data_IF_440295693876
#
_entry.id   IF_440295693876
#
_cell.length_a   1.000
_cell.length_b   1.000
_cell.length_c   1.000
_cell.angle_alpha   90.00
_cell.angle_beta   90.00
_cell.angle_gamma   90.00
#
_symmetry.space_group_name_H-M   'P 1'
#
loop_
_entity.id
_entity.type
_entity.pdbx_description
1 polymer ?
#
# COMPACT_ATOMS: atom_id res chain seq x y z
N UNK A 1 -23.55 17.90 82.71
CA UNK A 1 -23.72 19.29 83.16
C UNK A 1 -23.22 19.50 81.55
N UNK A 2 -24.38 20.84 81.57
CA UNK A 2 -23.63 22.36 80.73
C UNK A 2 -23.28 22.21 78.95
N UNK A 3 -24.72 22.74 78.07
CA UNK A 3 -24.46 24.11 77.74
C UNK A 3 -23.78 24.26 77.05
N UNK A 4 -23.38 25.34 75.87
CA UNK A 4 -24.11 26.16 75.21
C UNK A 4 -23.67 26.31 73.85
N UNK A 5 -25.12 26.47 72.85
CA UNK A 5 -25.11 27.41 72.26
C UNK A 5 -24.27 28.05 71.07
N UNK A 6 -25.32 27.82 70.06
CA UNK A 6 -25.73 28.81 68.77
C UNK A 6 -24.90 29.81 68.21
N UNK A 7 -24.41 29.44 67.10
CA UNK A 7 -24.37 31.04 66.18
C UNK A 7 -24.59 30.84 64.70
N UNK A 8 -25.87 31.28 64.20
CA UNK A 8 -26.28 31.53 63.20
C UNK A 8 -25.19 32.31 62.35
N UNK A 9 -25.02 32.51 61.53
CA UNK A 9 -24.44 33.52 60.29
C UNK A 9 -24.61 33.14 59.07
N UNK A 10 -25.63 33.43 58.50
CA UNK A 10 -26.14 33.58 57.55
C UNK A 10 -25.54 34.44 56.51
N UNK A 11 -24.33 34.07 55.53
CA UNK A 11 -23.61 34.54 54.45
C UNK A 11 -24.62 34.50 53.24
N UNK A 12 -24.88 35.60 52.63
CA UNK A 12 -25.73 35.52 51.02
C UNK A 12 -24.50 35.22 50.57
N UNK A 13 -24.54 34.39 49.37
CA UNK A 13 -24.04 34.09 48.46
C UNK A 13 -24.66 34.81 46.97
N UNK A 14 -23.71 36.39 46.36
CA UNK A 14 -24.06 36.69 45.08
C UNK A 14 -23.49 35.42 44.26
N UNK A 15 -24.63 35.27 43.08
CA UNK A 15 -24.18 34.84 42.20
C UNK A 15 -23.85 34.91 41.23
N UNK A 16 -22.57 34.80 41.06
CA UNK A 16 -21.98 35.23 39.76
C UNK A 16 -22.00 33.76 38.42
N UNK A 17 -23.13 34.76 37.72
CA UNK A 17 -23.41 33.70 36.01
C UNK A 17 -22.47 33.32 35.38
N UNK A 18 -21.71 32.37 35.40
CA UNK A 18 -20.59 32.50 34.25
C UNK A 18 -21.18 32.20 33.14
N UNK A 19 -21.68 33.31 32.30
CA UNK A 19 -21.40 32.48 31.03
C UNK A 19 -20.78 31.88 30.28
N UNK A 20 -20.80 30.48 30.17
CA UNK A 20 -19.99 29.76 29.73
C UNK A 20 -20.01 30.27 28.01
N UNK A 21 -19.76 30.86 27.40
CA UNK A 21 -19.49 31.30 25.72
C UNK A 21 -18.93 29.91 25.22
N UNK A 22 -19.89 28.99 24.86
CA UNK A 22 -19.13 27.83 24.17
C UNK A 22 -19.37 28.17 22.94
N UNK A 23 -17.98 28.20 22.20
CA UNK A 23 -17.15 28.00 21.20
C UNK A 23 -17.15 26.92 20.48
N UNK A 24 -18.58 25.95 19.93
CA UNK A 24 -18.77 25.13 19.24
C UNK A 24 -17.49 25.38 18.23
N UNK A 25 -16.36 25.41 18.24
CA UNK A 25 -15.49 24.88 17.07
C UNK A 25 -15.83 23.52 16.38
N UNK A 26 -16.51 23.92 15.78
CA UNK A 26 -17.09 22.72 14.50
C UNK A 26 -15.39 21.88 14.15
N UNK A 27 -14.77 20.93 14.90
CA UNK A 27 -14.11 20.46 14.15
C UNK A 27 -14.44 19.83 13.03
N UNK A 28 -13.68 20.92 11.52
CA UNK A 28 -13.56 20.17 10.46
C UNK A 28 -13.40 18.95 10.28
N UNK A 29 -13.81 18.07 10.06
CA UNK A 29 -13.14 16.45 10.13
C UNK A 29 -11.93 17.00 8.99
N UNK A 30 -11.08 16.65 9.42
CA UNK A 30 -9.74 16.82 8.16
C UNK A 30 -9.99 16.23 7.24
N UNK A 31 -10.03 16.54 5.90
CA UNK A 31 -10.47 15.65 4.55
C UNK A 31 -9.02 14.52 4.99
N UNK A 32 -9.47 13.25 4.68
CA UNK A 32 -8.39 12.32 4.52
C UNK A 32 -8.18 12.29 3.14
N UNK A 33 -6.42 13.07 3.34
CA UNK A 33 -5.85 13.33 1.54
C UNK A 33 -6.09 11.72 0.93
N UNK A 34 -6.71 12.52 -0.20
CA UNK A 34 -7.25 11.06 -1.16
C UNK A 34 -6.48 10.48 -1.32
N UNK A 35 -6.02 9.21 -1.90
CA UNK A 35 -4.75 8.64 -2.05
C UNK A 35 -4.30 8.54 -3.78
N UNK A 36 -3.34 9.07 -4.17
CA UNK A 36 -3.09 9.63 -5.70
C UNK A 36 -2.55 8.47 -6.55
N UNK A 37 -2.99 8.35 -7.57
CA UNK A 37 -2.80 6.86 -8.01
C UNK A 37 -1.22 6.81 -8.65
N UNK A 38 -0.65 5.27 -8.52
CA UNK A 38 0.69 5.20 -9.14
C UNK A 38 0.83 5.55 -10.63
N UNK A 39 1.90 6.09 -10.79
CA UNK A 39 2.26 6.21 -11.63
C UNK A 39 2.85 5.50 -12.84
N UNK A 40 2.98 5.12 -14.10
CA UNK A 40 4.14 3.52 -14.33
C UNK A 40 5.28 4.25 -14.38
N UNK A 41 6.39 3.61 -13.74
CA UNK A 41 7.97 3.88 -14.21
C UNK A 41 8.34 3.93 -15.55
N UNK A 42 9.49 4.52 -15.33
CA UNK A 42 10.10 4.58 -16.92
C UNK A 42 10.84 3.05 -16.68
N UNK A 43 10.45 2.14 -18.02
CA UNK A 43 11.15 1.23 -18.42
C UNK A 43 10.07 0.18 -17.53
N UNK A 44 9.34 0.26 -16.84
CA UNK A 44 8.56 -0.79 -16.41
C UNK A 44 7.90 -1.66 -16.95
N UNK A 45 7.66 -1.02 -18.20
CA UNK A 45 7.03 -2.21 -19.80
C UNK A 45 8.27 -2.52 -20.35
N UNK A 46 9.79 -2.78 -20.05
CA UNK A 46 10.78 -3.11 -21.20
C UNK A 46 10.41 -4.74 -20.88
N UNK A 47 10.39 -5.24 -21.89
CA UNK A 47 10.42 -6.75 -21.89
C UNK A 47 8.62 -7.28 -21.45
N UNK A 48 7.87 -6.35 -21.23
CA UNK A 48 6.58 -7.41 -20.95
C UNK A 48 5.87 -8.05 -21.57
N UNK A 49 5.39 -9.02 -21.56
CA UNK A 49 4.77 -10.50 -22.24
C UNK A 49 3.25 -9.92 -21.50
N UNK A 50 2.34 -9.60 -22.72
CA UNK A 50 0.69 -9.57 -22.10
C UNK A 50 0.42 -11.35 -21.73
N UNK A 51 -0.39 -11.85 -20.50
CA UNK A 51 -0.86 -12.94 -20.39
C UNK A 51 -0.30 -14.01 -19.87
N UNK A 52 0.98 -13.52 -19.18
CA UNK A 52 1.48 -14.52 -18.34
C UNK A 52 0.65 -15.42 -17.41
N UNK A 53 1.67 -16.42 -17.34
CA UNK A 53 0.33 -17.09 -16.53
C UNK A 53 0.08 -17.03 -14.90
N UNK A 54 -0.93 -17.20 -14.46
CA UNK A 54 -1.11 -17.10 -12.97
C UNK A 54 -0.24 -18.69 -12.18
N UNK A 55 1.02 -18.56 -11.82
CA UNK A 55 1.32 -19.80 -11.46
C UNK A 55 1.63 -19.37 -9.19
N UNK A 56 1.94 -20.14 -8.93
CA UNK A 56 2.54 -20.66 -7.59
C UNK A 56 3.94 -20.11 -7.28
N UNK A 57 4.65 -20.51 -8.08
CA UNK A 57 5.89 -19.59 -8.10
C UNK A 57 7.13 -19.45 -9.38
N UNK A 58 7.66 -18.76 -10.01
CA UNK A 58 8.12 -18.43 -11.41
C UNK A 58 9.64 -19.34 -10.58
N UNK A 59 9.99 -20.56 -11.68
CA UNK A 59 11.50 -21.27 -11.67
C UNK A 59 11.87 -22.26 -10.08
N UNK A 60 12.53 -22.23 -9.36
CA UNK A 60 12.86 -22.88 -8.23
C UNK A 60 12.77 -21.84 -6.97
N UNK A 61 12.61 -20.45 -7.32
CA UNK A 61 11.86 -19.74 -6.19
C UNK A 61 13.27 -19.50 -5.11
N UNK A 62 13.09 -18.70 -4.04
CA UNK A 62 14.28 -18.50 -2.98
C UNK A 62 13.75 -16.74 -2.81
N UNK A 63 13.33 -15.75 -3.39
CA UNK A 63 13.24 -14.84 -3.51
C UNK A 63 11.63 -14.13 -3.39
N UNK A 64 11.44 -13.36 -3.36
CA UNK A 64 9.96 -12.68 -2.63
C UNK A 64 9.38 -11.16 -3.38
N UNK A 65 8.78 -11.10 -4.47
CA UNK A 65 8.03 -10.19 -4.86
C UNK A 65 6.73 -10.06 -4.32
N UNK A 66 6.75 -8.79 -3.41
CA UNK A 66 5.32 -8.02 -2.52
C UNK A 66 5.11 -7.07 -2.70
N UNK A 67 3.87 -6.97 -2.77
CA UNK A 67 3.14 -5.52 -2.34
C UNK A 67 1.64 -5.79 -1.99
N UNK A 68 1.12 -4.10 -2.38
CA UNK A 68 -0.32 -4.32 -2.11
C UNK A 68 -1.10 -3.68 -3.27
N UNK A 69 -1.79 -3.58 -3.46
CA UNK A 69 -2.90 -2.91 -4.57
C UNK A 69 -4.32 -2.34 -4.18
N UNK A 70 -4.25 -0.77 -4.01
CA UNK A 70 -5.34 -0.39 -3.60
C UNK A 70 -6.05 0.74 -4.52
N UNK A 71 -6.85 0.89 -4.41
CA UNK A 71 -7.88 1.89 -5.40
C UNK A 71 -7.76 3.82 -5.18
N UNK A 72 -7.41 4.17 -5.69
CA UNK A 72 -7.16 5.61 -5.77
C UNK A 72 -8.63 6.13 -5.26
N UNK A 73 -7.83 7.57 -4.56
CA UNK A 73 -9.16 8.43 -3.80
C UNK A 73 -9.31 7.52 -2.26
N UNK A 74 -9.99 6.53 -2.23
CA UNK A 74 -9.92 6.31 -0.97
C UNK A 74 -9.11 5.05 -0.38
N UNK A 75 -8.66 4.57 -1.19
CA UNK A 75 -7.18 3.56 -0.42
C UNK A 75 -7.78 2.31 -0.33
N UNK A 76 -9.39 1.84 -0.17
CA UNK A 76 -9.74 0.05 -0.30
C UNK A 76 -8.86 -0.56 -0.50
N UNK A 77 -8.86 -1.93 -0.17
CA UNK A 77 -7.68 -2.86 -0.92
C UNK A 77 -8.88 -3.19 -2.20
N UNK A 78 -7.93 -3.57 -3.28
CA UNK A 78 -8.54 -4.68 -4.06
C UNK A 78 -8.01 -5.31 -4.17
N UNK A 79 -9.28 -6.66 -4.13
CA UNK A 79 -9.12 -8.14 -3.87
C UNK A 79 -9.15 -8.94 -5.54
N UNK A 80 -8.74 -9.80 -6.14
CA UNK A 80 -8.74 -10.64 -6.92
C UNK A 80 -7.80 -10.05 -8.23
N UNK A 81 -6.97 -9.08 -7.86
CA UNK A 81 -6.43 -8.63 -9.03
C UNK A 81 -4.92 -9.04 -9.47
N UNK A 82 -5.17 -9.25 -10.94
CA UNK A 82 -3.85 -9.70 -11.36
C UNK A 82 -2.97 -9.07 -11.52
N UNK A 83 -1.70 -9.51 -10.75
CA UNK A 83 0.04 -8.90 -11.03
C UNK A 83 0.72 -9.47 -11.97
N UNK A 84 1.20 -9.06 -12.84
CA UNK A 84 2.28 -9.86 -13.55
C UNK A 84 3.44 -9.45 -13.26
N UNK A 85 4.86 -10.22 -12.58
CA UNK A 85 6.01 -10.35 -12.31
C UNK A 85 6.96 -11.00 -13.19
N UNK A 86 7.94 -10.40 -13.33
CA UNK A 86 9.46 -10.69 -14.31
C UNK A 86 10.35 -10.26 -13.97
N UNK A 87 11.20 -10.08 -14.44
CA UNK A 87 12.91 -9.65 -13.55
C UNK A 87 13.72 -11.20 -14.74
N UNK A 88 14.92 -10.54 -14.62
CA UNK A 88 16.26 -11.01 -14.60
C UNK A 88 16.85 -11.73 -13.62
N UNK A 89 17.05 -13.29 -13.37
CA UNK A 89 17.09 -14.06 -12.51
C UNK A 89 18.59 -15.16 -13.03
N UNK A 90 18.37 -15.68 -11.97
CA UNK A 90 19.89 -16.74 -11.61
C UNK A 90 19.11 -18.16 -12.67
N UNK A 91 18.08 -17.83 -13.18
CA UNK A 91 17.79 -19.20 -13.72
C UNK A 91 17.03 -18.90 -15.46
N UNK A 92 17.00 -17.55 -15.42
CA UNK A 92 16.62 -16.79 -16.79
C UNK A 92 16.53 -15.32 -16.91
N UNK A 93 16.68 -14.45 -18.05
CA UNK A 93 16.15 -13.73 -18.50
C UNK A 93 15.54 -12.89 -18.70
N UNK A 94 14.85 -11.46 -18.53
CA UNK A 94 13.74 -11.00 -18.25
C UNK A 94 12.93 -10.98 -19.51
N UNK A 95 13.54 -11.46 -20.78
CA UNK A 95 13.34 -11.43 -22.00
C UNK A 95 12.47 -13.00 -22.41
N UNK A 96 12.61 -13.92 -21.45
CA UNK A 96 12.67 -15.26 -21.18
C UNK A 96 10.97 -15.92 -20.60
N UNK A 97 9.96 -16.29 -21.67
CA UNK A 97 8.68 -16.53 -21.21
C UNK A 97 8.80 -17.35 -20.15
N UNK A 98 9.54 -18.22 -19.61
CA UNK A 98 9.68 -18.96 -18.38
C UNK A 98 10.02 -18.10 -17.01
N UNK A 99 10.53 -16.83 -17.26
CA UNK A 99 10.96 -15.82 -16.43
C UNK A 99 9.67 -15.05 -15.98
N UNK A 100 8.71 -15.01 -16.48
CA UNK A 100 7.28 -14.26 -16.62
C UNK A 100 5.77 -14.75 -15.60
N UNK A 101 5.61 -14.92 -14.85
CA UNK A 101 4.31 -15.43 -14.08
C UNK A 101 3.42 -14.08 -13.48
N UNK A 102 2.41 -14.80 -13.03
CA UNK A 102 1.40 -13.94 -12.67
C UNK A 102 0.44 -14.34 -10.88
N UNK A 103 0.66 -13.42 -10.58
CA UNK A 103 -0.49 -13.32 -8.98
C UNK A 103 -1.69 -12.94 -9.10
N UNK A 104 -2.33 -13.20 -7.79
CA UNK A 104 -3.88 -12.43 -7.66
C UNK A 104 -3.68 -12.17 -5.89
N UNK A 105 -4.34 -11.10 -6.14
CA UNK A 105 -4.30 -10.03 -4.75
C UNK A 105 -5.19 -11.27 -3.85
N UNK A 106 -4.80 -10.91 -2.88
CA UNK A 106 -5.81 -11.44 -1.43
C UNK A 106 -6.99 -10.27 -1.32
N UNK A 107 -7.78 -10.88 -0.30
CA UNK A 107 -9.30 -9.87 0.41
C UNK A 107 -8.52 -8.65 0.61
N UNK A 108 -6.93 -8.62 1.42
CA UNK A 108 -6.78 -7.48 1.77
C UNK A 108 -6.12 -6.88 0.71
N UNK A 109 -6.18 -7.22 -0.43
CA UNK A 109 -5.17 -6.60 -1.83
C UNK A 109 -3.41 -7.16 -1.75
N UNK A 110 -3.62 -7.75 -1.01
CA UNK A 110 -1.92 -8.13 -0.62
C UNK A 110 -1.64 -9.08 -2.23
N UNK A 111 -0.63 -8.82 -2.51
CA UNK A 111 0.13 -10.12 -3.33
C UNK A 111 1.62 -10.49 -3.14
N UNK A 112 1.51 -11.73 -3.44
CA UNK A 112 3.48 -12.51 -3.21
C UNK A 112 3.46 -13.70 -4.27
N UNK A 113 4.42 -13.38 -4.72
CA UNK A 113 4.69 -14.39 -5.71
C UNK A 113 6.30 -15.07 -5.52
N UNK A 114 6.86 -15.90 -5.06
CA UNK A 114 8.03 -16.78 -5.24
C UNK A 114 8.88 -16.98 -6.59
N UNK A 115 9.84 -16.25 -6.55
CA UNK A 115 10.46 -16.35 -7.94
C UNK A 115 12.32 -16.64 -7.94
N UNK A 116 12.96 -16.79 -8.92
CA UNK A 116 14.97 -17.10 -8.68
C UNK A 116 15.21 -16.29 -7.83
N UNK A 117 16.15 -16.25 -7.61
CA UNK A 117 17.31 -15.25 -7.00
C UNK A 117 17.25 -13.65 -8.27
N UNK A 118 16.81 -12.61 -8.02
CA UNK A 118 17.19 -11.33 -9.63
C UNK A 118 18.67 -11.07 -9.19
N UNK A 119 19.44 -11.14 -10.37
CA UNK A 119 20.87 -10.53 -10.38
C UNK A 119 20.64 -9.43 -11.42
N UNK A 120 21.86 -8.92 -11.41
CA UNK A 120 22.23 -7.44 -12.39
C UNK A 120 21.85 -7.90 -13.62
N UNK A 121 21.42 -7.19 -14.65
CA UNK A 121 21.01 -7.35 -16.13
C UNK A 121 21.28 -5.88 -16.74
N UNK A 122 22.39 -4.55 -17.03
CA UNK A 122 22.07 -4.00 -17.51
C UNK A 122 21.91 -2.65 -16.46
N UNK A 123 22.84 -2.71 -15.04
CA UNK A 123 22.44 -1.63 -14.17
C UNK A 123 22.16 -2.70 -12.60
N UNK A 124 21.19 -1.51 -11.64
CA UNK A 124 20.93 -2.51 -10.69
C UNK A 124 20.26 -3.20 -10.69
N UNK A 125 20.02 -4.10 -9.62
CA UNK A 125 19.14 -5.67 -10.17
C UNK A 125 17.68 -5.15 -9.65
N UNK A 126 16.66 -5.39 -10.31
CA UNK A 126 15.34 -4.70 -10.55
C UNK A 126 14.12 -6.12 -10.62
N UNK A 127 13.30 -6.06 -10.40
CA UNK A 127 11.77 -6.72 -10.71
C UNK A 127 10.75 -5.35 -11.92
N UNK A 128 10.09 -5.83 -12.45
CA UNK A 128 9.44 -5.40 -13.28
C UNK A 128 8.10 -5.84 -13.26
N UNK A 129 6.78 -5.34 -12.68
CA UNK A 129 5.26 -5.56 -12.65
C UNK A 129 4.82 -4.94 -13.13
N UNK A 130 3.08 -5.63 -13.82
CA UNK A 130 2.47 -4.87 -14.05
C UNK A 130 1.25 -5.40 -13.80
N UNK A 131 0.12 -3.78 -13.76
CA UNK A 131 -1.21 -4.42 -14.13
C UNK A 131 -1.83 -3.89 -15.29
N UNK A 132 -2.64 -4.83 -15.70
CA UNK A 132 -3.27 -4.30 -17.70
C UNK A 132 -4.55 -5.45 -17.31
N UNK A 133 -5.14 -5.54 -16.22
CA UNK A 133 -6.90 -5.85 -16.53
C UNK A 133 -7.63 -5.38 -17.02
N UNK A 134 -7.72 -4.09 -17.04
CA UNK A 134 -8.27 -3.69 -17.85
C UNK A 134 -9.64 -2.72 -17.22
N UNK A 135 -9.65 -3.29 -15.49
CA UNK A 135 -10.74 -2.27 -14.92
C UNK A 135 -10.37 -1.13 -14.54
N UNK A 136 -9.08 -1.00 -13.94
CA UNK A 136 -8.22 0.36 -13.89
C UNK A 136 -7.61 0.54 -14.77
N UNK A 137 -6.93 2.15 -14.71
CA UNK A 137 -5.57 2.44 -15.77
C UNK A 137 -4.16 1.08 -15.78
N UNK A 138 -3.83 1.00 -16.80
CA UNK A 138 -2.62 0.03 -16.78
C UNK A 138 -1.53 0.84 -16.29
N UNK A 139 -0.78 0.01 -15.31
CA UNK A 139 0.92 0.52 -14.84
C UNK A 139 1.28 -0.05 -14.52
N UNK A 140 2.75 0.26 -14.94
CA UNK A 140 3.54 -0.86 -15.20
C UNK A 140 5.11 -0.31 -13.45
N UNK A 141 5.13 -0.55 -13.15
CA UNK A 141 6.48 -0.89 -12.02
C UNK A 141 8.11 -1.47 -12.61
N UNK A 142 8.93 -0.47 -11.98
CA UNK A 142 10.22 -0.92 -12.36
C UNK A 142 10.98 -0.94 -10.77
N UNK A 143 10.36 -1.37 -9.53
CA UNK A 143 11.43 -1.28 -8.37
C UNK A 143 12.76 -1.95 -8.36
N UNK A 144 13.99 -1.14 -7.80
CA UNK A 144 15.27 -1.51 -7.65
C UNK A 144 15.54 -2.46 -6.68
N UNK A 145 16.44 -2.98 -6.33
CA UNK A 145 17.00 -3.79 -5.18
C UNK A 145 17.73 -2.58 -4.67
N UNK A 146 18.15 -2.31 -3.33
CA UNK A 146 19.20 -1.56 -2.43
C UNK A 146 20.32 -2.47 -2.56
N UNK A 147 19.99 -3.83 -2.45
CA UNK A 147 21.40 -4.66 -2.55
C UNK A 147 20.86 -5.80 -3.48
N UNK A 148 22.22 -6.36 -4.05
CA UNK A 148 22.40 -7.62 -4.75
C UNK A 148 22.18 -8.89 -3.76
N UNK A 149 21.97 -8.72 -2.17
CA UNK A 149 21.79 -9.85 -1.22
C UNK A 149 20.39 -9.61 -0.86
N UNK A 150 19.37 -8.72 -1.44
CA UNK A 150 17.92 -8.66 -0.85
C UNK A 150 17.58 -10.10 -1.25
N UNK A 151 16.38 -10.18 -0.62
CA UNK A 151 15.68 -11.88 -0.93
C UNK A 151 14.56 -11.70 -1.05
N UNK A 152 13.85 -10.30 -1.03
CA UNK A 152 13.00 -9.94 -1.42
C UNK A 152 12.73 -8.77 -2.01
N UNK A 153 11.86 -8.18 -2.51
CA UNK A 153 11.50 -6.54 -2.98
C UNK A 153 10.07 -5.86 -3.29
N UNK A 154 9.65 -5.14 -2.84
CA UNK A 154 8.10 -4.89 -2.50
C UNK A 154 8.13 -3.89 -3.37
N UNK A 155 6.46 -3.62 -3.79
CA UNK A 155 6.18 -2.57 -4.82
C UNK A 155 4.59 -2.65 -4.77
N UNK A 156 3.63 -1.46 -4.75
CA UNK A 156 2.50 -0.72 -3.99
C UNK A 156 2.03 -0.33 -5.36
N UNK A 157 0.90 -0.46 -6.07
CA UNK A 157 0.13 0.04 -6.42
C UNK A 157 -0.70 0.35 -5.97
N UNK A 158 -1.11 2.33 -6.66
CA UNK A 158 -2.58 2.95 -6.07
C UNK A 158 -3.46 2.77 -7.64
N UNK A 159 -4.34 2.44 -7.76
CA UNK A 159 -4.98 2.00 -9.33
C UNK A 159 -5.98 3.32 -9.59
N UNK A 160 -6.20 3.67 -10.91
CA UNK A 160 -7.17 4.55 -11.16
C UNK A 160 -8.25 4.20 -12.03
N UNK A 161 -9.78 3.94 -11.90
CA UNK A 161 -10.77 3.21 -12.43
C UNK A 161 -10.22 4.43 -14.26
N UNK A 162 -10.50 3.01 -14.97
CA UNK A 162 -10.69 3.80 -15.98
C UNK A 162 -12.01 4.40 -16.26
#
# INVERSE_FOLDING_TARGET
>A
MTNVLHDRRTLLLSGAALILSGASGLLRPASAQALAATPSMRGGANNYRPGAPVVARIGGGGFWMSGTVRRAGDGMPLAGQRIQIWAHTTEGHERDPQSHGATLTDANGVFRLEMPQIVPAFGQPHGHLAYDSGEFETVFLRPVMKSARDTALEAHFVLSPV
#
